data_IF_563970149599
#
_entry.id   IF_563970149599
#
_cell.length_a   1.000
_cell.length_b   1.000
_cell.length_c   1.000
_cell.angle_alpha   90.00
_cell.angle_beta   90.00
_cell.angle_gamma   90.00
#
_symmetry.space_group_name_H-M   'P 1'
#
loop_
_entity.id
_entity.type
_entity.pdbx_description
1 polymer ?
#
# COMPACT_ATOMS: atom_id res chain seq x y z
N UNK A 1 2.56 23.79 -24.05
CA UNK A 1 1.32 22.50 -24.23
C UNK A 1 1.27 21.80 -23.11
N UNK A 2 -0.22 21.32 -22.67
CA UNK A 2 -0.06 21.06 -21.42
C UNK A 2 -1.14 19.79 -21.80
N UNK A 3 -0.17 18.76 -20.93
CA UNK A 3 -0.39 17.70 -21.71
C UNK A 3 -1.59 16.71 -21.24
N UNK A 4 -2.36 17.83 -20.32
CA UNK A 4 -3.59 17.06 -19.48
C UNK A 4 -4.96 17.70 -20.00
N UNK A 5 -4.97 18.24 -21.13
CA UNK A 5 -6.00 18.60 -21.74
C UNK A 5 -7.06 17.53 -22.89
N UNK A 6 -6.26 16.62 -23.22
CA UNK A 6 -6.79 15.73 -23.93
C UNK A 6 -7.78 15.20 -23.51
N UNK A 7 -8.05 14.58 -21.98
CA UNK A 7 -9.17 13.46 -21.51
C UNK A 7 -10.25 14.38 -20.90
N UNK A 8 -10.27 15.81 -20.91
CA UNK A 8 -11.38 16.80 -20.22
C UNK A 8 -12.90 17.00 -21.08
N UNK A 9 -13.03 16.73 -22.19
CA UNK A 9 -14.28 16.72 -22.63
C UNK A 9 -15.48 15.26 -23.08
N UNK A 10 -15.04 14.20 -22.53
CA UNK A 10 -15.36 13.13 -22.58
C UNK A 10 -16.69 12.47 -21.64
N UNK A 11 -16.47 12.98 -20.48
CA UNK A 11 -17.24 12.30 -19.14
C UNK A 11 -17.89 13.21 -17.95
N UNK A 12 -19.34 13.70 -17.99
CA UNK A 12 -19.47 14.30 -17.08
C UNK A 12 -19.69 13.71 -15.84
N UNK A 13 -18.45 13.04 -15.09
CA UNK A 13 -18.33 12.51 -13.83
C UNK A 13 -18.10 13.63 -12.62
N UNK A 14 -19.28 13.32 -11.76
CA UNK A 14 -18.98 13.83 -10.40
C UNK A 14 -17.65 13.38 -9.83
N UNK A 15 -17.11 14.22 -8.95
CA UNK A 15 -16.16 14.18 -8.31
C UNK A 15 -16.30 13.09 -6.87
N UNK A 16 -17.40 12.43 -7.05
CA UNK A 16 -17.83 11.58 -5.70
C UNK A 16 -17.77 10.42 -7.02
N UNK A 17 -18.42 9.87 -7.85
CA UNK A 17 -17.62 9.29 -9.11
C UNK A 17 -15.97 8.80 -9.42
N UNK A 18 -15.75 9.87 -9.32
CA UNK A 18 -14.81 9.62 -9.69
C UNK A 18 -13.72 9.07 -8.32
N UNK A 19 -13.79 9.27 -7.25
CA UNK A 19 -13.38 8.77 -5.83
C UNK A 19 -13.57 7.07 -5.57
N UNK A 20 -15.00 7.04 -5.99
CA UNK A 20 -15.40 5.54 -6.05
C UNK A 20 -14.99 4.62 -7.24
N UNK A 21 -14.21 4.89 -8.42
CA UNK A 21 -13.36 4.25 -9.46
C UNK A 21 -12.09 4.50 -9.02
N UNK A 22 -11.23 5.57 -8.52
CA UNK A 22 -10.15 5.76 -8.11
C UNK A 22 -10.18 4.20 -6.58
N UNK A 23 -10.82 4.96 -6.15
CA UNK A 23 -11.43 3.40 -5.22
C UNK A 23 -11.61 2.09 -5.77
N UNK A 24 -12.43 1.76 -6.44
CA UNK A 24 -12.00 0.52 -7.34
C UNK A 24 -10.50 -0.04 -7.86
N UNK A 25 -9.89 0.59 -8.26
CA UNK A 25 -9.10 0.57 -8.91
C UNK A 25 -7.73 0.08 -7.93
N UNK A 26 -7.79 0.90 -6.67
CA UNK A 26 -6.73 0.25 -5.58
C UNK A 26 -7.40 -1.09 -5.21
N UNK A 27 -8.71 -1.27 -4.89
CA UNK A 27 -9.25 -2.12 -4.45
C UNK A 27 -8.88 -3.97 -5.46
N UNK A 28 -8.68 -3.59 -6.63
CA UNK A 28 -8.30 -4.60 -7.72
C UNK A 28 -6.97 -4.66 -7.02
N UNK A 29 -6.02 -3.63 -7.23
CA UNK A 29 -4.75 -3.51 -7.18
C UNK A 29 -4.37 -4.13 -5.69
N UNK A 30 -5.14 -3.97 -4.70
CA UNK A 30 -4.63 -4.65 -3.34
C UNK A 30 -5.50 -6.42 -3.24
N UNK A 31 -6.25 -6.70 -4.39
CA UNK A 31 -6.50 -7.95 -4.67
C UNK A 31 -5.32 -8.71 -5.00
N UNK A 32 -4.63 -8.53 -5.89
CA UNK A 32 -3.07 -8.77 -5.94
C UNK A 32 -2.25 -9.31 -4.58
N UNK A 33 -2.24 -8.25 -4.12
CA UNK A 33 -1.62 -9.00 -2.49
C UNK A 33 -2.25 -9.78 -1.89
N UNK A 34 -3.43 -9.68 -2.03
CA UNK A 34 -4.48 -10.57 -1.17
C UNK A 34 -3.88 -12.20 -1.56
N UNK A 35 -4.22 -12.47 -3.04
CA UNK A 35 -3.80 -13.79 -3.40
C UNK A 35 -2.72 -13.96 -2.76
N UNK A 36 -1.55 -13.48 -3.40
CA UNK A 36 0.01 -13.84 -2.50
C UNK A 36 0.19 -13.85 -0.73
N UNK A 37 -1.13 -13.21 0.12
CA UNK A 37 -0.99 -13.74 1.19
C UNK A 37 -1.68 -15.02 1.73
N UNK A 38 -3.12 -15.10 0.83
CA UNK A 38 -3.55 -16.46 0.80
C UNK A 38 -2.36 -17.68 0.35
N UNK A 39 -2.00 -17.61 -0.72
CA UNK A 39 -0.97 -18.53 -1.16
C UNK A 39 0.09 -18.55 -0.70
N UNK A 40 0.67 -18.10 0.47
CA UNK A 40 1.46 -17.95 1.44
C UNK A 40 0.63 -18.68 2.48
N UNK A 41 -0.32 -18.40 3.30
CA UNK A 41 -1.03 -19.17 4.51
C UNK A 41 -1.15 -20.73 3.96
N UNK A 42 -1.67 -20.95 3.13
CA UNK A 42 -2.23 -22.31 2.38
C UNK A 42 -0.79 -23.30 2.38
N UNK A 43 0.52 -22.66 1.87
CA UNK A 43 1.31 -23.37 1.90
C UNK A 43 2.14 -23.58 3.19
N UNK A 44 2.11 -22.18 3.98
CA UNK A 44 2.81 -22.72 5.57
C UNK A 44 1.64 -23.95 6.09
N UNK A 45 0.15 -24.03 5.96
CA UNK A 45 -1.15 -24.46 6.80
C UNK A 45 -0.75 -26.40 6.23
N UNK A 46 -0.54 -26.41 4.84
CA UNK A 46 0.20 -27.94 4.46
C UNK A 46 1.65 -27.81 5.03
N UNK A 47 2.38 -27.07 4.84
CA UNK A 47 4.01 -27.28 5.70
C UNK A 47 3.76 -28.17 6.99
N UNK A 48 3.03 -27.71 7.99
CA UNK A 48 2.38 -27.92 9.17
C UNK A 48 1.88 -29.85 9.28
N UNK A 49 1.34 -30.49 8.19
CA UNK A 49 1.07 -31.86 7.93
C UNK A 49 2.08 -32.31 7.64
N UNK A 50 3.04 -32.28 7.10
CA UNK A 50 3.75 -32.70 6.17
C UNK A 50 4.87 -33.27 7.40
N UNK A 51 5.40 -34.88 7.22
CA UNK A 51 6.12 -35.29 7.96
C UNK A 51 7.33 -34.65 8.62
N UNK A 52 8.12 -33.95 7.63
CA UNK A 52 8.91 -32.89 7.74
C UNK A 52 8.90 -31.79 8.87
N UNK A 53 7.62 -31.48 9.21
CA UNK A 53 7.53 -30.55 10.14
C UNK A 53 7.74 -30.88 11.45
N UNK A 54 7.32 -32.03 12.05
CA UNK A 54 8.09 -33.15 13.28
C UNK A 54 9.78 -32.85 13.39
N UNK A 55 10.34 -32.84 12.36
CA UNK A 55 11.77 -32.82 12.29
C UNK A 55 12.46 -30.73 12.71
N UNK A 56 11.45 -30.00 12.60
CA UNK A 56 12.04 -28.81 13.16
C UNK A 56 12.71 -28.31 14.00
N UNK A 57 13.47 -27.82 13.91
CA UNK A 57 14.22 -27.10 15.19
C UNK A 57 13.15 -26.32 15.81
N UNK A 58 14.20 -25.76 17.04
CA UNK A 58 13.41 -24.66 17.89
C UNK A 58 13.44 -23.18 16.72
N UNK A 59 14.53 -22.98 16.14
CA UNK A 59 14.36 -21.65 15.39
C UNK A 59 13.57 -21.63 14.08
N UNK A 60 13.37 -22.95 13.51
CA UNK A 60 13.01 -23.30 12.13
C UNK A 60 10.85 -22.69 12.87
N UNK A 61 11.09 -23.46 13.53
CA UNK A 61 9.46 -23.61 14.36
C UNK A 61 9.47 -22.17 14.84
N UNK A 62 10.03 -21.22 15.09
CA UNK A 62 9.35 -20.26 15.75
C UNK A 62 9.35 -19.12 14.35
N UNK A 63 10.34 -19.50 13.44
CA UNK A 63 10.17 -18.49 12.30
C UNK A 63 8.75 -19.40 11.60
N UNK A 64 8.35 -20.20 11.43
CA UNK A 64 7.05 -21.19 11.20
C UNK A 64 6.11 -19.89 11.58
N UNK A 65 6.13 -19.64 13.03
CA UNK A 65 4.75 -19.49 13.82
C UNK A 65 4.90 -17.76 13.28
N UNK A 66 5.81 -17.20 13.39
CA UNK A 66 6.28 -15.91 13.04
C UNK A 66 5.10 -15.49 11.50
N UNK A 67 5.94 -16.66 10.95
CA UNK A 67 5.49 -16.36 9.29
C UNK A 67 3.63 -16.22 9.22
N UNK A 68 3.17 -16.90 10.32
CA UNK A 68 1.76 -17.61 10.30
C UNK A 68 1.02 -16.62 10.92
N UNK A 69 1.52 -15.63 11.97
CA UNK A 69 0.67 -14.89 12.73
C UNK A 69 0.95 -13.23 11.75
N UNK A 70 2.09 -13.13 11.10
CA UNK A 70 2.14 -11.88 10.25
C UNK A 70 1.47 -12.31 8.99
N UNK A 71 1.32 -13.41 8.47
CA UNK A 71 0.48 -13.77 7.39
C UNK A 71 -1.13 -13.40 7.50
N UNK A 72 -1.58 -14.19 8.69
CA UNK A 72 -2.91 -14.04 9.17
C UNK A 72 -3.23 -12.13 9.67
N UNK A 73 -2.69 -11.73 10.19
CA UNK A 73 -2.21 -10.08 10.53
C UNK A 73 -2.80 -9.42 9.36
N UNK A 74 -1.55 -9.59 8.42
CA UNK A 74 -1.84 -9.25 7.01
C UNK A 74 -2.88 -9.28 6.46
N UNK A 75 -3.57 -10.30 6.50
CA UNK A 75 -4.82 -10.78 5.38
C UNK A 75 -5.86 -9.74 6.89
N UNK A 76 -6.03 -9.76 7.93
CA UNK A 76 -7.09 -8.68 8.29
C UNK A 76 -6.77 -7.59 8.40
N UNK A 77 -6.03 -7.41 8.20
CA UNK A 77 -5.33 -5.79 7.57
C UNK A 77 -5.93 -5.78 6.63
N UNK A 78 -5.93 -6.12 5.11
CA UNK A 78 -6.37 -6.24 4.00
C UNK A 78 -7.58 -6.02 3.52
N UNK A 79 -8.31 -6.86 4.33
CA UNK A 79 -9.76 -7.39 4.43
C UNK A 79 -10.46 -5.95 4.74
N UNK A 80 -9.74 -5.52 6.00
CA UNK A 80 -10.38 -4.08 6.92
C UNK A 80 -11.07 -3.27 5.60
N UNK A 81 -10.94 -2.61 5.13
CA UNK A 81 -11.26 -1.51 3.91
C UNK A 81 -12.42 -1.48 3.54
N UNK A 82 -12.87 -3.19 2.99
CA UNK A 82 -13.75 -3.63 2.04
C UNK A 82 -15.11 -3.56 2.56
N UNK A 83 -15.33 -3.76 4.27
CA UNK A 83 -16.53 -3.42 5.21
C UNK A 83 -16.55 -2.03 5.19
N UNK A 84 -15.32 -1.48 5.90
CA UNK A 84 -15.40 0.21 6.06
C UNK A 84 -16.11 1.06 5.06
N UNK A 85 -15.90 0.73 3.78
CA UNK A 85 -16.75 1.17 2.89
C UNK A 85 -18.43 1.34 2.80
N UNK A 86 -18.28 0.12 3.39
CA UNK A 86 -20.25 -0.42 3.42
C UNK A 86 -20.90 0.32 4.39
N UNK A 87 -19.64 0.62 5.44
CA UNK A 87 -20.44 1.16 7.10
C UNK A 87 -20.77 3.01 7.09
N UNK A 88 -19.34 3.20 6.45
CA UNK A 88 -19.44 4.58 6.91
C UNK A 88 -19.55 5.69 5.88
N UNK A 89 -20.19 5.09 4.22
CA UNK A 89 -21.20 5.86 3.75
C UNK A 89 -21.94 6.12 4.48
N UNK A 90 -22.80 6.06 5.56
CA UNK A 90 -24.08 6.04 6.03
C UNK A 90 -23.59 7.57 6.96
N UNK A 91 -22.24 8.05 7.50
CA UNK A 91 -22.42 8.90 8.68
C UNK A 91 -21.43 10.18 8.21
N UNK A 92 -21.15 9.89 7.14
CA UNK A 92 -20.47 12.14 6.59
C UNK A 92 -19.16 12.00 7.27
N UNK A 93 -18.57 11.52 7.99
CA UNK A 93 -17.19 11.42 8.43
C UNK A 93 -15.89 10.77 7.59
N UNK A 94 -16.04 12.42 6.66
CA UNK A 94 -15.20 11.50 5.33
C UNK A 94 -13.62 11.65 5.57
N UNK A 95 -13.04 12.57 6.01
CA UNK A 95 -11.90 13.27 5.71
C UNK A 95 -10.18 11.75 7.06
N UNK A 96 -10.78 11.84 8.09
CA UNK A 96 -10.05 10.79 9.05
C UNK A 96 -10.20 9.36 8.70
N UNK A 97 -11.36 9.20 8.02
CA UNK A 97 -11.40 7.35 7.43
C UNK A 97 -10.94 6.94 6.66
N UNK A 98 -10.50 7.89 5.30
CA UNK A 98 -9.41 7.54 4.03
C UNK A 98 -8.29 7.51 4.92
N UNK A 99 -7.49 8.32 5.66
CA UNK A 99 -6.62 8.35 6.71
C UNK A 99 -6.16 7.20 6.84
N UNK A 100 -6.97 6.60 7.59
CA UNK A 100 -6.57 5.09 8.34
C UNK A 100 -6.57 3.94 8.10
N UNK A 101 -7.77 3.99 6.53
CA UNK A 101 -7.59 3.03 5.57
C UNK A 101 -6.32 2.88 4.97
N UNK A 102 -6.06 3.79 4.52
CA UNK A 102 -4.69 3.79 3.93
C UNK A 102 -3.60 3.69 4.76
N UNK A 103 -3.13 3.91 5.77
CA UNK A 103 -2.75 3.49 7.12
C UNK A 103 -2.90 1.70 7.04
N UNK A 104 -4.21 1.27 7.44
CA UNK A 104 -4.04 -0.11 7.16
C UNK A 104 -3.52 -1.33 6.50
N UNK A 105 -3.79 -0.38 4.91
CA UNK A 105 -3.49 -1.29 3.87
C UNK A 105 -2.03 -1.01 3.73
N UNK A 106 -1.34 -0.16 3.99
CA UNK A 106 0.06 -0.10 3.99
C UNK A 106 0.93 -0.85 5.33
N UNK A 107 0.13 -1.18 6.22
CA UNK A 107 0.83 -2.19 7.62
C UNK A 107 0.44 -3.16 6.71
N UNK A 108 -0.78 -3.89 6.18
CA UNK A 108 -1.22 -4.83 5.47
C UNK A 108 -0.07 -5.58 4.54
N UNK A 109 0.41 -4.46 3.92
CA UNK A 109 1.71 -4.86 2.50
C UNK A 109 2.64 -5.07 3.57
N UNK A 110 2.98 -4.05 4.45
CA UNK A 110 4.52 -4.39 4.93
C UNK A 110 4.30 -5.55 5.75
N UNK A 111 3.36 -6.11 6.97
CA UNK A 111 3.01 -7.73 7.42
C UNK A 111 3.00 -8.50 6.60
N UNK A 112 2.45 -8.63 5.22
CA UNK A 112 3.06 -9.44 4.19
C UNK A 112 4.20 -9.71 3.80
N UNK A 113 4.78 -8.70 3.80
CA UNK A 113 6.48 -8.30 3.28
C UNK A 113 7.19 -9.08 4.07
N UNK A 114 6.68 -9.40 5.66
CA UNK A 114 7.74 -9.60 6.92
C UNK A 114 6.89 -11.02 6.53
N UNK A 115 6.19 -11.61 6.44
CA UNK A 115 5.46 -13.25 6.27
C UNK A 115 6.36 -13.70 5.33
N UNK A 116 6.28 -13.27 4.13
CA UNK A 116 7.02 -14.02 2.51
C UNK A 116 8.50 -13.66 3.25
N UNK A 117 9.02 -12.88 3.77
CA UNK A 117 10.48 -13.14 4.18
C UNK A 117 10.99 -14.42 4.77
N UNK A 118 10.04 -14.20 6.15
CA UNK A 118 10.28 -15.32 7.10
C UNK A 118 9.60 -16.29 6.83
N UNK A 119 9.15 -16.95 5.88
CA UNK A 119 8.69 -18.29 4.75
C UNK A 119 9.71 -18.84 4.17
N UNK A 120 10.50 -17.67 3.64
CA UNK A 120 11.48 -17.75 2.77
C UNK A 120 12.55 -18.02 3.42
N UNK A 121 12.85 -17.34 4.55
CA UNK A 121 13.78 -17.64 5.60
C UNK A 121 13.81 -19.42 6.00
N UNK A 122 12.75 -19.85 5.99
CA UNK A 122 12.06 -21.08 7.00
C UNK A 122 12.71 -22.30 5.91
N UNK A 123 12.32 -21.92 4.67
CA UNK A 123 12.54 -23.11 3.34
C UNK A 123 13.92 -22.94 3.13
N UNK A 124 14.64 -21.87 2.82
CA UNK A 124 15.84 -21.80 2.82
C UNK A 124 17.00 -22.35 4.02
N UNK A 125 16.58 -22.00 5.17
CA UNK A 125 17.02 -22.54 6.55
C UNK A 125 16.91 -24.28 6.35
N UNK A 126 15.83 -25.02 5.87
CA UNK A 126 15.07 -25.71 6.30
C UNK A 126 15.93 -26.71 4.74
N UNK A 127 16.55 -26.65 3.72
CA UNK A 127 17.35 -27.02 2.48
C UNK A 127 18.55 -26.39 2.45
N UNK A 128 19.44 -25.44 2.88
CA UNK A 128 20.52 -25.23 2.13
C UNK A 128 21.64 -25.01 4.18
N UNK A 129 20.48 -24.64 5.03
CA UNK A 129 21.31 -24.51 6.48
C UNK A 129 21.32 -23.10 6.66
N UNK A 130 21.25 -22.66 7.90
CA UNK A 130 21.52 -21.20 8.67
C UNK A 130 21.80 -19.99 7.87
N UNK A 131 23.04 -20.31 7.89
CA UNK A 131 24.26 -19.44 7.28
C UNK A 131 23.54 -18.79 5.48
N UNK A 132 23.67 -20.02 4.83
CA UNK A 132 23.18 -19.68 3.64
C UNK A 132 21.84 -18.64 3.43
N UNK A 133 20.45 -19.16 3.86
CA UNK A 133 19.67 -18.93 4.43
C UNK A 133 19.85 -17.60 4.57
N UNK A 134 19.86 -16.86 5.70
CA UNK A 134 20.29 -15.63 5.95
C UNK A 134 20.83 -14.85 4.63
N UNK A 135 21.77 -15.41 4.33
CA UNK A 135 22.43 -14.27 3.58
C UNK A 135 21.24 -13.86 2.34
N UNK A 136 21.08 -15.18 1.57
CA UNK A 136 19.97 -15.14 0.17
C UNK A 136 18.63 -14.61 0.73
N UNK A 137 17.99 -15.18 1.85
CA UNK A 137 16.76 -14.05 2.16
C UNK A 137 17.08 -12.59 2.42
N UNK A 138 18.01 -12.41 3.40
CA UNK A 138 18.79 -10.57 3.49
C UNK A 138 18.97 -10.12 2.19
N UNK A 139 20.13 -10.56 1.17
CA UNK A 139 19.87 -9.96 -0.38
C UNK A 139 18.44 -10.22 -1.13
N UNK A 140 17.30 -11.21 -0.84
CA UNK A 140 16.27 -10.67 -1.36
C UNK A 140 15.41 -9.63 -0.79
N UNK A 141 15.37 -9.73 0.08
CA UNK A 141 14.73 -8.93 0.81
C UNK A 141 14.94 -7.40 0.68
N UNK A 142 16.49 -7.00 0.57
CA UNK A 142 17.13 -5.85 0.55
C UNK A 142 16.84 -5.25 -1.00
N UNK A 143 16.81 -6.33 -2.06
CA UNK A 143 16.58 -5.89 -3.06
C UNK A 143 15.21 -5.23 -3.73
N UNK A 144 14.08 -6.35 -3.23
CA UNK A 144 12.70 -5.88 -3.11
C UNK A 144 12.60 -4.74 -2.26
N UNK A 145 13.19 -4.56 -1.15
CA UNK A 145 13.03 -3.10 0.03
C UNK A 145 14.02 -2.22 -0.76
N UNK A 146 14.87 -2.42 -2.00
CA UNK A 146 15.20 -1.14 -2.38
C UNK A 146 14.57 -0.61 -3.17
N UNK A 147 13.99 -1.43 -4.45
CA UNK A 147 12.94 -1.17 -5.59
C UNK A 147 11.73 -0.70 -4.72
N UNK A 148 11.11 -1.23 -3.70
CA UNK A 148 9.77 -0.69 -2.98
C UNK A 148 10.27 0.75 -2.26
N UNK A 149 11.16 0.75 -1.53
CA UNK A 149 11.40 2.54 -1.04
C UNK A 149 12.02 3.32 -1.85
N UNK A 150 12.63 3.11 -3.04
CA UNK A 150 12.62 3.71 -4.20
C UNK A 150 11.49 4.65 -4.55
N UNK A 151 10.52 3.66 -5.18
CA UNK A 151 9.73 4.43 -5.87
C UNK A 151 8.74 5.06 -4.68
N UNK A 152 8.41 5.28 -3.72
CA UNK A 152 7.70 6.14 -2.98
C UNK A 152 8.47 7.28 -2.45
N UNK A 153 9.49 7.26 -2.21
CA UNK A 153 10.67 8.04 -2.37
C UNK A 153 10.61 9.25 -3.01
N UNK A 154 10.97 8.68 -4.42
CA UNK A 154 10.50 9.53 -5.30
C UNK A 154 9.99 10.75 -5.43
N UNK A 155 8.32 9.71 -5.48
CA UNK A 155 6.97 10.27 -5.45
C UNK A 155 7.50 11.63 -4.00
N UNK A 156 7.96 11.56 -3.56
CA UNK A 156 7.44 12.37 -2.35
C UNK A 156 8.87 13.52 -2.10
N UNK A 157 9.61 12.97 -2.97
CA UNK A 157 11.00 14.19 -3.60
C UNK A 157 10.22 15.17 -4.54
N UNK A 158 9.86 14.56 -5.37
CA UNK A 158 8.99 15.15 -6.53
C UNK A 158 7.80 15.82 -6.14
N UNK A 159 7.12 15.76 -5.22
CA UNK A 159 5.64 16.48 -4.54
C UNK A 159 6.51 18.10 -3.75
N UNK A 160 7.62 18.15 -3.17
CA UNK A 160 8.17 19.06 -3.00
C UNK A 160 8.71 20.56 -3.73
N UNK A 161 8.53 19.47 -4.82
CA UNK A 161 8.79 20.91 -6.25
C UNK A 161 7.98 21.86 -6.93
N UNK A 162 6.54 20.89 -6.38
CA UNK A 162 5.49 21.97 -7.10
C UNK A 162 4.19 22.28 -6.47
N UNK A 163 4.95 22.73 -4.89
CA UNK A 163 4.05 24.14 -4.48
C UNK A 163 5.06 25.35 -5.36
N UNK A 164 4.28 25.67 -6.29
CA UNK A 164 4.52 26.81 -6.98
C UNK A 164 4.13 27.99 -6.21
N UNK A 165 5.41 29.19 -6.38
CA UNK A 165 5.21 30.35 -5.71
C UNK A 165 3.98 31.30 -6.68
N UNK A 166 2.94 30.33 -6.65
CA UNK A 166 1.39 31.03 -7.64
C UNK A 166 0.43 31.68 -6.64
N UNK A 167 0.84 31.62 -5.03
CA UNK A 167 -0.14 32.39 -4.61
C UNK A 167 0.40 33.56 -3.94
N UNK A 168 1.56 34.82 -4.23
CA UNK A 168 1.52 35.47 -3.97
C UNK A 168 1.64 36.79 -4.96
N UNK A 169 1.31 36.60 -6.46
CA UNK A 169 1.63 37.39 -7.61
C UNK A 169 0.52 38.09 -8.01
N UNK A 170 -0.93 38.24 -7.71
CA UNK A 170 -2.18 38.43 -8.76
C UNK A 170 -3.45 38.83 -7.81
N UNK A 171 -3.24 39.39 -6.63
CA UNK A 171 -4.30 39.79 -5.44
C UNK A 171 -4.31 41.06 -5.37
N UNK A 172 -2.96 41.79 -6.06
CA UNK A 172 -2.68 43.32 -5.86
C UNK A 172 -3.26 44.16 -7.24
N UNK A 173 -3.69 43.66 -8.76
CA UNK A 173 -4.41 44.54 -9.73
C UNK A 173 -5.94 44.83 -10.00
N UNK A 174 -6.74 45.28 -8.69
CA UNK A 174 -7.77 45.67 -9.52
C UNK A 174 -7.72 47.20 -8.57
N UNK A 175 -7.51 48.38 -9.99
CA UNK A 175 -7.71 49.46 -9.92
C UNK A 175 -9.32 50.09 -10.23
N UNK A 176 -10.08 50.22 -8.74
CA UNK A 176 -11.36 50.40 -8.58
C UNK A 176 -11.38 51.99 -8.53
N UNK A 177 -10.80 52.20 -10.13
CA UNK A 177 -10.43 54.07 -10.41
C UNK A 177 -11.51 54.24 -11.66
N UNK A 178 -12.47 53.60 -12.60
CA UNK A 178 -13.22 54.05 -13.10
C UNK A 178 -14.55 55.01 -13.40
N UNK A 179 -14.98 54.58 -12.12
CA UNK A 179 -16.54 55.13 -11.77
C UNK A 179 -16.71 56.42 -11.20
N UNK A 180 -15.88 57.38 -11.70
CA UNK A 180 -16.16 58.68 -10.99
C UNK A 180 -15.92 59.98 -11.82
N UNK A 181 -16.50 59.57 -13.28
CA UNK A 181 -16.60 60.72 -14.09
C UNK A 181 -18.21 60.81 -14.85
N UNK A 182 -18.79 61.20 -13.79
CA UNK A 182 -20.17 61.55 -14.43
C UNK A 182 -21.12 62.53 -13.44
N UNK A 183 -20.35 63.80 -13.58
CA UNK A 183 -20.58 65.24 -12.50
C UNK A 183 -19.81 66.23 -13.43
#
# INVERSE_FOLDING_TARGET
MNDDQWNTPARDETPAQRNDRNYGEILQEMRVAQTGVQLLLAFLLTLAFTPKFGTLNTFQLDVYVLSLVLGATSTALLIAPAPFHRLVFRRRLKSQLVRTSSHLLLAGLVLLKLALAAALLLILDVVLGRWPAVWVTGGIVAWFSFWWYLLPLRYRLTRRAQVPDRLTGDVGARPDAELREHV
#
